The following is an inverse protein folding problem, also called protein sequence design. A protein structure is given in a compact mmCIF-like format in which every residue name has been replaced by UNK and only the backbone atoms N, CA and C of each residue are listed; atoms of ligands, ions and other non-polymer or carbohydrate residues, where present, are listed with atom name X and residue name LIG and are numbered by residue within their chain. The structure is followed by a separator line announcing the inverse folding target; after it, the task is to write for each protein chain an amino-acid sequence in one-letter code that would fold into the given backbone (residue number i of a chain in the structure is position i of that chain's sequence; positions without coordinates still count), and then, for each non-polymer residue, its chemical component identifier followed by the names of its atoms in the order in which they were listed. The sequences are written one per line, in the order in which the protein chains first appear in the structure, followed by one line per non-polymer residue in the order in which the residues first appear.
data_IF_319214508842
#
_entry.id   IF_319214508842
#
_cell.length_a   1.000
_cell.length_b   1.000
_cell.length_c   1.000
_cell.angle_alpha   90.00
_cell.angle_beta   90.00
_cell.angle_gamma   90.00
#
_symmetry.space_group_name_H-M   'P 1'
#
loop_
_entity.id
_entity.type
_entity.pdbx_description
1 polymer ?
#
# COMPACT_ATOMS: atom_id res chain seq x y z
N UNK A 1 -62.65 56.98 10.75
CA UNK A 1 -63.36 55.74 10.74
C UNK A 1 -62.65 54.76 9.61
N UNK A 2 -61.93 56.02 8.51
CA UNK A 2 -61.18 55.61 7.87
C UNK A 2 -59.37 55.22 7.75
N UNK A 3 -59.22 55.75 8.84
CA UNK A 3 -57.93 55.82 9.53
C UNK A 3 -57.60 54.25 10.11
N UNK A 4 -58.21 53.17 10.13
CA UNK A 4 -58.77 51.87 10.67
C UNK A 4 -58.50 51.17 9.69
N UNK A 5 -59.49 51.72 8.85
CA UNK A 5 -59.16 50.63 7.52
C UNK A 5 -58.25 50.67 6.79
N UNK A 6 -57.52 51.97 6.43
CA UNK A 6 -56.32 52.09 5.37
C UNK A 6 -55.13 51.62 6.51
N UNK A 7 -54.91 51.39 7.97
CA UNK A 7 -54.00 50.39 8.76
C UNK A 7 -54.00 49.39 8.50
N UNK A 8 -55.44 48.69 8.63
CA UNK A 8 -55.73 47.13 8.26
C UNK A 8 -55.39 46.73 6.96
N UNK A 9 -55.69 47.48 5.73
CA UNK A 9 -55.33 46.99 4.80
C UNK A 9 -53.98 46.81 4.37
N UNK A 10 -53.29 47.87 5.34
CA UNK A 10 -51.31 47.69 5.00
C UNK A 10 -51.32 46.74 5.93
N UNK A 11 -51.64 46.06 6.97
CA UNK A 11 -51.41 45.62 7.38
C UNK A 11 -51.69 43.70 6.54
N UNK A 12 -52.68 43.68 5.99
CA UNK A 12 -53.40 42.54 5.31
C UNK A 12 -52.18 42.87 4.20
N UNK A 13 -51.89 43.82 3.74
CA UNK A 13 -50.91 43.32 2.58
C UNK A 13 -49.88 43.62 2.58
N UNK A 14 -48.74 43.83 4.32
CA UNK A 14 -47.74 43.54 4.52
C UNK A 14 -47.76 41.67 5.02
N UNK A 15 -48.97 41.53 5.59
CA UNK A 15 -48.49 39.61 6.24
C UNK A 15 -48.64 38.95 5.02
N UNK A 16 -49.57 39.28 3.81
CA UNK A 16 -49.90 38.72 2.49
C UNK A 16 -48.46 38.77 1.70
N UNK A 17 -47.53 40.10 1.79
CA UNK A 17 -46.44 39.66 1.10
C UNK A 17 -45.51 39.33 1.57
N UNK A 18 -45.03 39.02 2.81
CA UNK A 18 -44.72 38.55 3.83
C UNK A 18 -44.83 36.94 3.65
N UNK A 19 -45.90 36.60 4.05
CA UNK A 19 -46.41 34.73 3.57
C UNK A 19 -46.06 34.46 1.94
N UNK A 20 -46.31 35.54 1.03
CA UNK A 20 -45.36 34.49 -0.29
C UNK A 20 -44.17 34.87 -0.08
N UNK A 21 -43.40 35.86 0.04
CA UNK A 21 -41.77 35.72 0.31
C UNK A 21 -41.63 34.62 0.85
N UNK A 22 -42.08 33.81 1.92
CA UNK A 22 -42.07 33.13 2.89
C UNK A 22 -41.67 31.62 2.16
N UNK A 23 -43.28 31.72 1.10
CA UNK A 23 -43.17 30.70 0.21
C UNK A 23 -42.41 30.42 -0.68
N UNK A 24 -42.20 31.40 -1.37
CA UNK A 24 -41.38 31.52 -2.31
C UNK A 24 -39.98 31.18 -1.73
N UNK A 25 -39.30 31.80 -0.69
CA UNK A 25 -38.16 30.89 0.25
C UNK A 25 -38.21 29.29 0.54
N UNK A 26 -39.19 29.00 0.83
CA UNK A 26 -39.37 27.31 0.94
C UNK A 26 -39.52 27.13 0.19
N UNK A 27 -40.02 27.38 -1.55
CA UNK A 27 -39.72 26.96 -2.71
C UNK A 27 -38.63 26.49 -3.19
N UNK A 28 -37.95 27.74 -3.18
CA UNK A 28 -36.44 28.17 -3.64
C UNK A 28 -35.56 27.01 -2.64
N UNK A 29 -35.69 27.12 -1.57
CA UNK A 29 -34.87 25.89 -0.45
C UNK A 29 -34.99 24.34 -0.93
N UNK A 30 -36.33 23.92 -1.02
CA UNK A 30 -37.25 22.96 -1.08
C UNK A 30 -36.39 22.28 -2.82
N UNK A 31 -36.74 23.07 -3.68
CA UNK A 31 -36.01 22.90 -5.07
C UNK A 31 -34.37 22.66 -5.15
N UNK A 32 -33.75 23.81 -3.97
CA UNK A 32 -32.18 23.97 -4.24
C UNK A 32 -31.88 22.40 -3.21
N UNK A 33 -32.48 21.75 -2.16
CA UNK A 33 -32.53 20.73 -1.52
C UNK A 33 -32.54 19.43 -2.82
N UNK A 34 -33.40 19.36 -3.23
CA UNK A 34 -33.90 18.93 -4.34
C UNK A 34 -32.55 18.40 -5.53
N UNK A 35 -32.63 19.34 -6.22
CA UNK A 35 -30.94 19.82 -7.09
C UNK A 35 -29.66 18.96 -6.42
N UNK A 36 -29.62 19.56 -4.83
CA UNK A 36 -28.26 18.83 -4.34
C UNK A 36 -28.33 16.93 -4.33
N UNK A 37 -29.63 17.09 -3.80
CA UNK A 37 -29.36 15.05 -3.94
C UNK A 37 -29.91 14.81 -4.80
N UNK A 38 -30.13 14.80 -5.74
CA UNK A 38 -29.95 14.89 -7.37
C UNK A 38 -28.89 14.42 -7.91
N UNK A 39 -28.05 16.21 -7.58
CA UNK A 39 -26.62 16.23 -8.07
C UNK A 39 -25.42 14.81 -6.55
N UNK A 40 -25.90 14.97 -5.61
CA UNK A 40 -25.11 13.55 -4.98
C UNK A 40 -25.70 12.27 -5.18
N UNK A 41 -26.61 12.01 -5.92
CA UNK A 41 -27.05 10.53 -6.37
C UNK A 41 -26.06 10.36 -7.58
N UNK A 42 -26.36 11.41 -8.73
CA UNK A 42 -25.20 11.48 -9.44
C UNK A 42 -23.79 11.08 -10.01
N UNK A 43 -23.70 11.50 -8.88
CA UNK A 43 -22.14 11.81 -8.56
C UNK A 43 -21.61 10.64 -8.00
N UNK A 44 -22.72 9.79 -6.97
CA UNK A 44 -22.33 8.82 -6.02
C UNK A 44 -22.50 7.16 -7.40
N UNK A 45 -23.41 7.52 -8.47
CA UNK A 45 -23.71 6.17 -9.11
C UNK A 45 -22.45 6.33 -10.19
N UNK A 46 -21.85 7.82 -10.86
CA UNK A 46 -20.95 8.00 -11.67
C UNK A 46 -19.45 7.53 -11.23
N UNK A 47 -19.20 7.50 -9.79
CA UNK A 47 -18.39 7.32 -9.09
C UNK A 47 -18.54 5.88 -9.05
N UNK A 48 -19.24 4.76 -8.63
CA UNK A 48 -19.34 3.52 -8.44
C UNK A 48 -19.51 2.99 -9.70
N UNK A 49 -19.75 3.91 -10.87
CA UNK A 49 -20.06 3.60 -12.38
C UNK A 49 -18.58 2.87 -13.05
N UNK A 50 -17.54 4.23 -12.47
CA UNK A 50 -16.30 4.67 -12.92
C UNK A 50 -15.62 3.78 -12.08
N UNK A 51 -15.69 3.07 -10.71
CA UNK A 51 -15.24 2.38 -10.02
C UNK A 51 -15.30 0.92 -10.56
N UNK A 52 -16.05 0.43 -10.85
CA UNK A 52 -16.52 -0.85 -12.07
C UNK A 52 -15.78 -0.97 -13.03
N UNK A 53 -15.23 0.56 -14.03
CA UNK A 53 -15.51 0.15 -15.42
C UNK A 53 -13.41 0.46 -15.19
N UNK A 54 -13.32 1.17 -14.49
CA UNK A 54 -11.48 1.82 -14.05
C UNK A 54 -10.99 1.53 -12.92
N UNK A 55 -11.28 0.40 -12.36
CA UNK A 55 -10.14 -0.31 -11.30
C UNK A 55 -9.99 -1.41 -11.35
N UNK A 56 -8.57 -1.78 -11.28
CA UNK A 56 -8.20 -2.94 -10.58
C UNK A 56 -8.46 -3.11 -8.95
N UNK A 57 -8.78 -4.17 -8.37
CA UNK A 57 -9.50 -4.16 -7.44
C UNK A 57 -9.10 -3.24 -6.30
N UNK A 58 -9.79 -2.41 -5.11
CA UNK A 58 -9.37 -2.06 -3.75
C UNK A 58 -9.22 -3.00 -3.39
N UNK A 59 -7.69 -3.44 -2.98
CA UNK A 59 -7.09 -3.53 -1.66
C UNK A 59 -6.26 -2.84 -0.98
N UNK A 60 -7.43 -2.22 0.31
CA UNK A 60 -6.77 -2.11 1.40
C UNK A 60 -7.92 -1.88 2.67
N UNK A 61 -8.04 -2.86 3.58
CA UNK A 61 -6.64 -3.91 3.98
C UNK A 61 -7.87 -5.10 4.66
N UNK A 62 -7.32 -5.03 6.14
CA UNK A 62 -5.86 -5.41 6.01
C UNK A 62 -5.09 -6.74 5.74
N UNK A 63 -4.15 -7.16 5.62
CA UNK A 63 -2.97 -8.11 6.12
C UNK A 63 -3.71 -9.44 5.24
N UNK A 64 -4.23 -9.44 4.09
CA UNK A 64 -4.29 -10.36 3.35
C UNK A 64 -3.04 -10.84 2.44
N UNK A 65 -2.26 -11.96 2.87
CA UNK A 65 -1.05 -12.56 1.98
C UNK A 65 -1.54 -12.96 0.47
N UNK A 66 -1.68 -11.60 -0.58
CA UNK A 66 -1.93 -11.41 -1.42
C UNK A 66 -0.39 -12.09 -1.96
N UNK A 67 -0.09 -13.24 -2.27
CA UNK A 67 0.97 -14.10 -2.74
C UNK A 67 1.06 -13.64 -4.20
N UNK A 68 2.07 -12.31 -4.27
CA UNK A 68 2.81 -11.90 -5.70
C UNK A 68 2.45 -12.88 -6.99
N UNK A 69 1.08 -12.40 -7.66
CA UNK A 69 1.13 -12.80 -9.23
C UNK A 69 2.61 -13.05 -10.18
N UNK A 70 2.43 -13.96 -10.88
CA UNK A 70 3.54 -14.54 -11.71
C UNK A 70 4.14 -14.02 -11.96
N UNK A 71 3.82 -12.62 -12.86
CA UNK A 71 4.16 -11.53 -14.03
C UNK A 71 4.82 -10.69 -12.85
N UNK A 72 4.44 -10.49 -11.64
CA UNK A 72 4.81 -9.16 -10.30
C UNK A 72 5.80 -9.77 -9.78
N UNK A 73 5.85 -11.34 -10.02
CA UNK A 73 7.66 -12.16 -9.02
C UNK A 73 8.67 -11.22 -9.76
N UNK A 74 8.13 -11.58 -11.40
CA UNK A 74 9.77 -11.21 -12.01
C UNK A 74 10.11 -9.70 -12.32
N UNK A 75 9.06 -8.99 -12.66
CA UNK A 75 9.77 -7.72 -12.11
C UNK A 75 9.78 -6.99 -10.53
N UNK A 76 9.56 -7.48 -9.73
CA UNK A 76 9.95 -7.53 -8.07
C UNK A 76 11.67 -8.40 -7.87
N UNK A 77 11.82 -9.23 -9.40
CA UNK A 77 13.40 -9.59 -9.14
C UNK A 77 14.23 -8.97 -9.34
N UNK A 78 13.60 -8.54 -11.11
CA UNK A 78 14.71 -7.80 -11.66
C UNK A 78 14.91 -5.95 -11.02
N UNK A 79 13.73 -5.67 -10.18
CA UNK A 79 14.06 -4.30 -9.26
C UNK A 79 15.08 -4.54 -8.22
N UNK A 80 14.16 -5.96 -7.56
CA UNK A 80 15.49 -6.28 -6.68
C UNK A 80 16.79 -6.56 -7.10
N UNK A 81 17.58 -6.96 -7.74
CA UNK A 81 18.82 -7.36 -8.61
C UNK A 81 19.23 -5.77 -8.90
N UNK A 82 18.24 -5.10 -9.57
CA UNK A 82 18.90 -3.56 -10.03
C UNK A 82 19.28 -2.47 -8.71
N UNK A 83 18.69 -2.49 -8.06
CA UNK A 83 18.80 -2.13 -6.68
C UNK A 83 20.20 -2.41 -6.04
N UNK A 84 20.21 -4.16 -6.04
CA UNK A 84 21.67 -4.29 -5.63
C UNK A 84 22.79 -3.84 -6.36
N UNK A 85 22.01 -3.67 -8.12
CA UNK A 85 23.39 -3.66 -8.32
C UNK A 85 23.75 -1.89 -8.28
N UNK A 86 23.02 -1.10 -8.26
CA UNK A 86 23.07 0.08 -8.43
C UNK A 86 23.59 0.10 -6.85
N UNK A 87 23.34 -0.11 -5.70
CA UNK A 87 24.10 -0.24 -4.05
C UNK A 87 25.85 -1.13 -4.31
N UNK A 88 26.16 -1.17 -5.00
CA UNK A 88 27.19 -1.98 -5.20
C UNK A 88 27.94 -1.02 -6.16
N UNK A 89 27.17 -0.23 -7.23
CA UNK A 89 28.08 0.39 -7.89
C UNK A 89 28.06 1.82 -7.18
N UNK A 90 27.19 2.81 -6.78
CA UNK A 90 26.87 3.69 -6.31
C UNK A 90 26.41 3.93 -4.88
N UNK A 91 26.82 3.05 -3.82
CA UNK A 91 26.49 3.40 -2.56
C UNK A 91 26.44 4.84 -1.83
N UNK A 92 25.26 4.78 -2.07
CA UNK A 92 24.97 5.82 -1.31
C UNK A 92 25.54 6.77 -0.04
N UNK A 93 25.97 8.21 0.23
CA UNK A 93 26.34 8.46 1.43
C UNK A 93 25.36 7.65 2.74
N UNK A 94 24.41 8.10 2.99
CA UNK A 94 23.44 7.68 3.64
C UNK A 94 22.45 6.46 3.40
N UNK A 95 22.62 5.33 4.13
CA UNK A 95 21.81 3.82 3.20
C UNK A 95 20.50 4.14 4.43
N UNK A 96 19.47 4.26 4.28
CA UNK A 96 18.00 3.88 4.77
C UNK A 96 17.69 2.74 4.65
N UNK A 97 17.04 1.96 5.89
CA UNK A 97 16.22 0.54 5.71
C UNK A 97 15.68 0.52 4.89
N UNK A 98 14.74 1.54 4.25
CA UNK A 98 14.37 1.28 2.62
C UNK A 98 15.08 1.20 1.48
N UNK A 99 16.00 1.38 1.54
CA UNK A 99 16.73 1.70 0.29
C UNK A 99 17.62 0.09 -0.05
N UNK A 100 17.73 -0.65 1.44
CA UNK A 100 18.18 -2.05 1.20
C UNK A 100 17.02 -3.07 0.52
N UNK A 101 17.22 -3.46 -0.63
CA UNK A 101 16.45 -4.39 -0.84
C UNK A 101 16.27 -5.83 -0.39
N UNK A 102 15.44 -5.80 0.50
CA UNK A 102 14.86 -7.20 0.92
C UNK A 102 14.03 -8.09 -0.08
N UNK A 103 14.49 -9.29 0.23
CA UNK A 103 14.06 -10.30 -0.73
C UNK A 103 12.45 -10.68 -0.24
N UNK A 104 11.52 -9.99 0.28
CA UNK A 104 10.43 -10.25 -0.16
C UNK A 104 9.47 -9.25 -1.05
N UNK A 105 8.29 -9.18 -1.00
CA UNK A 105 7.52 -9.06 -2.11
C UNK A 105 6.95 -7.37 -1.40
N UNK A 106 7.31 -6.82 0.02
CA UNK A 106 7.00 -5.63 0.44
C UNK A 106 8.17 -5.01 0.11
N UNK A 107 8.08 -3.73 -0.28
CA UNK A 107 8.90 -2.77 -0.23
C UNK A 107 9.50 -1.87 0.58
N UNK A 108 8.60 -2.34 1.84
CA UNK A 108 8.85 -1.61 3.08
C UNK A 108 8.42 -3.07 4.38
N UNK A 109 9.38 -3.80 4.13
CA UNK A 109 9.17 -4.84 5.57
C UNK A 109 9.66 -4.71 6.76
N UNK A 110 9.26 -5.19 8.13
CA UNK A 110 9.12 -5.27 9.11
C UNK A 110 9.91 -6.66 9.52
N UNK A 111 10.90 -6.94 10.28
CA UNK A 111 11.47 -8.12 10.64
C UNK A 111 10.34 -9.22 11.07
N UNK A 112 8.86 -8.67 11.45
CA UNK A 112 7.96 -9.80 11.84
C UNK A 112 6.91 -10.15 9.96
N UNK A 113 7.72 -9.70 9.03
CA UNK A 113 7.13 -9.99 7.64
C UNK A 113 8.52 -10.91 6.98
N UNK A 114 9.67 -10.79 7.74
CA UNK A 114 10.68 -11.59 6.65
C UNK A 114 10.49 -12.94 7.63
N UNK A 115 9.60 -13.76 7.02
CA UNK A 115 9.65 -15.63 7.77
C UNK A 115 10.17 -16.03 6.57
N UNK A 116 10.45 -17.29 6.67
CA UNK A 116 10.99 -18.58 5.74
C UNK A 116 10.22 -18.61 4.83
N UNK A 117 8.89 -18.55 4.99
CA UNK A 117 8.28 -19.03 4.06
C UNK A 117 8.09 -17.42 2.64
N UNK A 118 8.00 -16.05 3.16
CA UNK A 118 7.78 -14.85 2.01
C UNK A 118 9.43 -15.32 1.61
N UNK A 119 10.57 -15.38 2.19
CA UNK A 119 11.41 -15.43 1.77
C UNK A 119 11.82 -16.30 0.41
N UNK A 120 11.11 -17.61 1.30
CA UNK A 120 11.41 -18.67 0.22
C UNK A 120 10.41 -18.47 -0.75
N UNK A 121 9.32 -17.89 -0.98
CA UNK A 121 8.54 -17.59 -1.86
C UNK A 121 9.22 -16.26 -3.37
N UNK A 122 9.99 -15.36 -2.25
CA UNK A 122 10.92 -14.65 -3.03
C UNK A 122 11.66 -15.42 -3.73
N UNK A 123 12.84 -16.11 -3.15
CA UNK A 123 14.25 -16.46 -3.38
C UNK A 123 14.04 -17.75 -4.41
N UNK A 124 13.05 -18.90 -3.96
CA UNK A 124 12.81 -20.05 -4.58
C UNK A 124 11.69 -20.10 -5.59
N UNK A 125 11.54 -18.82 -6.27
CA UNK A 125 10.57 -18.39 -7.51
C UNK A 125 10.92 -18.82 -8.70
N UNK A 126 10.35 -20.02 -9.30
CA UNK A 126 10.68 -20.55 -9.92
C UNK A 126 10.27 -19.72 -11.61
N UNK A 127 10.02 -18.14 -11.28
CA UNK A 127 9.62 -16.98 -12.58
C UNK A 127 11.20 -16.33 -12.75
N UNK A 128 12.52 -16.68 -11.94
CA UNK A 128 13.19 -15.66 -11.91
C UNK A 128 14.26 -16.82 -11.93
N UNK A 129 15.35 -16.91 -12.86
CA UNK A 129 16.42 -17.80 -13.11
C UNK A 129 16.35 -18.89 -13.27
N UNK A 130 15.23 -19.43 -14.05
CA UNK A 130 15.22 -21.06 -14.15
C UNK A 130 16.32 -21.89 -14.07
N UNK A 131 17.30 -21.22 -14.88
CA UNK A 131 19.11 -21.94 -14.87
C UNK A 131 19.57 -22.49 -13.64
N UNK A 132 18.93 -21.94 -12.42
CA UNK A 132 19.80 -21.78 -11.19
C UNK A 132 18.97 -22.40 -10.44
N UNK A 133 19.76 -23.81 -9.72
CA UNK A 133 19.13 -24.70 -8.72
C UNK A 133 18.37 -24.21 -7.25
N UNK A 134 17.63 -24.44 -6.47
CA UNK A 134 17.04 -23.92 -5.39
C UNK A 134 17.94 -23.95 -4.40
N UNK A 135 19.16 -25.15 -4.21
CA UNK A 135 20.09 -24.99 -3.24
C UNK A 135 21.28 -23.89 -3.42
N UNK A 136 21.70 -23.35 -4.79
CA UNK A 136 22.39 -22.75 -5.77
C UNK A 136 21.70 -21.45 -5.11
N UNK A 137 20.71 -21.01 -5.12
CA UNK A 137 20.11 -19.66 -4.97
C UNK A 137 19.81 -18.93 -3.14
N UNK A 138 19.68 -20.48 -2.91
CA UNK A 138 19.86 -19.65 -1.23
C UNK A 138 21.14 -19.80 -0.92
N UNK A 139 22.05 -20.64 -1.63
CA UNK A 139 23.43 -20.32 -1.34
C UNK A 139 23.86 -19.16 -1.70
N UNK A 140 23.87 -18.41 -2.57
CA UNK A 140 23.57 -17.15 -2.84
C UNK A 140 23.14 -16.08 -2.09
N UNK A 141 21.85 -16.33 -2.07
CA UNK A 141 21.09 -15.49 -0.79
C UNK A 141 22.11 -15.42 0.73
N UNK A 142 22.36 -16.90 1.18
CA UNK A 142 23.35 -16.85 2.37
C UNK A 142 24.51 -15.84 2.45
N UNK A 143 25.37 -16.14 1.28
CA UNK A 143 26.52 -14.92 1.16
C UNK A 143 25.84 -13.63 1.15
N UNK A 144 25.20 -13.19 0.62
CA UNK A 144 24.75 -11.62 0.63
C UNK A 144 24.24 -11.53 1.60
N UNK A 145 23.31 -11.99 2.72
CA UNK A 145 22.42 -11.80 3.53
C UNK A 145 23.22 -12.41 5.26
N UNK A 146 24.51 -13.08 4.84
CA UNK A 146 24.74 -13.40 6.19
C UNK A 146 25.68 -11.98 7.33
N UNK A 147 24.84 -12.29 8.43
CA UNK A 147 24.85 -11.32 9.56
C UNK A 147 26.32 -10.72 9.52
N UNK A 148 27.68 -10.98 9.35
CA UNK A 148 28.61 -10.57 9.76
C UNK A 148 29.08 -9.76 8.86
N UNK A 149 28.76 -10.13 7.40
CA UNK A 149 28.97 -9.29 6.23
C UNK A 149 28.19 -8.52 5.93
N UNK A 150 27.21 -8.36 6.00
CA UNK A 150 25.90 -7.39 5.95
C UNK A 150 26.07 -5.95 7.19
N UNK A 151 26.60 -6.60 8.09
CA UNK A 151 26.98 -5.26 9.13
C UNK A 151 27.81 -4.88 8.75
N UNK A 152 28.99 -5.41 8.38
CA UNK A 152 30.24 -4.66 8.41
C UNK A 152 30.19 -3.53 6.77
N UNK A 153 29.24 -4.68 5.76
CA UNK A 153 29.13 -3.25 4.83
C UNK A 153 28.00 -2.18 4.32
N UNK A 154 27.39 -3.03 5.29
CA UNK A 154 25.76 -1.94 4.39
C UNK A 154 24.99 -1.32 6.19
N UNK A 155 25.55 -2.10 7.46
CA UNK A 155 24.82 -1.12 8.81
C UNK A 155 25.87 0.04 9.11
N UNK A 156 27.07 0.06 8.80
CA UNK A 156 28.04 0.97 9.38
C UNK A 156 27.49 2.26 8.28
N UNK A 157 26.59 2.23 7.14
CA UNK A 157 26.53 3.07 6.14
C UNK A 157 24.75 3.54 6.58
N UNK A 158 24.21 3.05 7.77
CA UNK A 158 22.42 3.00 8.00
C UNK A 158 22.73 4.33 9.39
N UNK A 159 21.83 5.31 9.05
CA UNK A 159 21.89 6.13 10.19
C UNK A 159 21.21 5.02 11.17
N UNK A 160 22.17 6.18 12.97
CA UNK A 160 21.69 5.38 14.13
C UNK A 160 20.27 4.78 14.60
N UNK A 161 19.42 5.49 14.40
CA UNK A 161 18.12 5.29 14.67
C UNK A 161 17.30 4.16 13.71
N UNK A 162 18.16 3.88 12.82
CA UNK A 162 17.43 2.50 11.55
C UNK A 162 18.07 1.77 11.91
N UNK A 163 19.69 1.67 12.37
CA UNK A 163 21.03 0.56 12.53
C UNK A 163 19.97 -1.07 13.49
N UNK A 164 19.14 -0.40 14.18
CA UNK A 164 18.46 -1.59 15.00
C UNK A 164 17.82 -2.11 14.41
N UNK A 165 16.95 -1.71 13.75
CA UNK A 165 16.11 -2.06 12.86
C UNK A 165 16.25 -2.56 11.56
N UNK A 166 17.37 -2.52 10.76
CA UNK A 166 17.87 -3.32 9.94
C UNK A 166 18.63 -4.43 10.02
N UNK A 167 19.36 -3.87 11.52
CA UNK A 167 20.49 -5.52 11.77
C UNK A 167 18.88 -7.04 12.34
N UNK A 168 18.01 -6.13 12.78
CA UNK A 168 17.08 -6.99 13.17
C UNK A 168 16.15 -7.63 11.77
N UNK A 169 15.98 -7.14 10.96
CA UNK A 169 15.45 -7.41 9.35
C UNK A 169 16.32 -7.88 8.52
N UNK A 170 18.09 -7.92 8.86
CA UNK A 170 18.64 -8.93 7.73
C UNK A 170 19.02 -9.99 8.64
N UNK A 171 19.18 -10.23 10.31
CA UNK A 171 19.21 -11.30 11.13
C UNK A 171 17.81 -12.32 10.53
N UNK A 172 16.94 -11.89 10.52
CA UNK A 172 15.45 -12.40 10.10
C UNK A 172 15.61 -13.41 9.07
N UNK A 173 15.93 -12.50 7.49
CA UNK A 173 16.62 -13.07 6.53
C UNK A 173 17.61 -13.74 6.21
N UNK A 174 18.81 -13.78 7.05
CA UNK A 174 20.21 -14.79 7.13
C UNK A 174 19.38 -16.13 7.99
N UNK A 175 18.36 -16.35 9.32
CA UNK A 175 17.81 -16.83 9.42
C UNK A 175 16.87 -17.64 8.97
N UNK A 176 15.80 -16.73 8.25
CA UNK A 176 14.90 -17.75 7.32
C UNK A 176 15.70 -18.48 6.00
N UNK A 177 16.74 -17.91 5.78
CA UNK A 177 17.62 -18.56 4.29
C UNK A 177 17.93 -19.52 5.13
N UNK A 178 18.70 -19.71 6.30
CA UNK A 178 19.52 -21.22 7.15
C UNK A 178 18.57 -22.07 7.21
N UNK A 179 17.10 -21.52 7.62
CA UNK A 179 15.83 -22.90 8.10
C UNK A 179 15.74 -23.12 6.27
N UNK A 180 15.60 -22.59 5.03
CA UNK A 180 15.51 -23.03 4.42
C UNK A 180 16.50 -23.96 3.24
N UNK A 181 17.89 -23.56 4.13
CA UNK A 181 18.49 -24.55 3.43
C UNK A 181 19.14 -25.61 4.29
N UNK A 182 18.63 -25.92 5.28
CA UNK A 182 18.26 -26.98 6.38
C UNK A 182 17.35 -28.25 5.92
N UNK A 183 16.00 -27.32 5.17
CA UNK A 183 15.18 -27.82 4.96
C UNK A 183 15.00 -28.66 3.87
N UNK A 184 15.84 -27.72 2.75
CA UNK A 184 16.58 -28.45 1.40
C UNK A 184 17.52 -29.57 1.23
N UNK A 185 18.30 -29.46 2.43
CA UNK A 185 19.55 -30.72 2.76
C UNK A 185 19.03 -31.93 2.99
N UNK A 186 17.57 -31.59 4.15
CA UNK A 186 16.92 -32.85 4.39
C UNK A 186 16.32 -33.09 3.38
N UNK A 187 15.92 -33.23 2.07
CA UNK A 187 14.67 -33.43 0.87
C UNK A 187 14.45 -34.75 1.38
N UNK A 188 12.88 -35.14 0.56
CA UNK A 188 12.33 -36.02 1.13
C UNK A 188 12.36 -37.17 1.68
N UNK A 189 12.25 -38.27 2.88
CA UNK A 189 12.56 -39.10 3.07
C UNK A 189 11.58 -39.39 2.53
N UNK A 190 11.36 -40.04 0.81
CA UNK A 190 10.82 -40.92 0.18
C UNK A 190 9.82 -41.50 1.15
N UNK A 191 8.28 -41.31 1.03
CA UNK A 191 7.27 -42.29 1.53
C UNK A 191 6.82 -42.99 0.12
#
# INVERSE_FOLDING_TARGET
EEWMRQQEEQRKKAEAKFKQDQERMQNEFEEQQRQKQQQQQRQQQQQKQSSQSSAPPPSAGPASSSVPTAQSMTALWESYEKRWQELAKSPPASLTLYSIPFPVAQARPTAAQINPQTVAQFILSTQHSPHKSRKARLKDAMLRWHPDKFEQKWLNKVPEPQRAMAKECASAVAKSVTALMEREKEGPRSA
#
